data_IF_126650710654
#
_entry.id   IF_126650710654
#
_cell.length_a   1.000
_cell.length_b   1.000
_cell.length_c   1.000
_cell.angle_alpha   90.00
_cell.angle_beta   90.00
_cell.angle_gamma   90.00
#
_symmetry.space_group_name_H-M   'P 1'
#
loop_
_entity.id
_entity.type
_entity.pdbx_description
1 polymer ?
#
# COMPACT_ATOMS: atom_id res chain seq x y z
N UNK A 1 0.92 4.38 11.27
CA UNK A 1 -0.32 3.40 10.81
C UNK A 1 0.05 2.67 10.12
N UNK A 2 -0.67 1.34 9.90
CA UNK A 2 -0.47 0.47 9.74
C UNK A 2 -0.90 -0.54 8.84
N UNK A 3 -0.30 -1.09 8.01
CA UNK A 3 -0.63 -1.28 6.42
C UNK A 3 -0.47 -3.14 6.44
N UNK A 4 -1.17 -3.71 5.17
CA UNK A 4 -1.02 -5.29 4.94
C UNK A 4 -0.34 -4.92 3.36
N UNK A 5 -0.09 -4.14 2.71
CA UNK A 5 0.57 -3.67 1.38
C UNK A 5 0.77 -5.43 1.38
N UNK A 6 2.41 -5.61 1.99
CA UNK A 6 3.17 -6.27 1.80
C UNK A 6 2.66 -7.87 1.84
N UNK A 7 1.47 -8.38 2.27
CA UNK A 7 0.51 -9.41 1.96
C UNK A 7 -0.30 -9.08 1.16
N UNK A 8 -0.36 -8.39 0.49
CA UNK A 8 -1.61 -8.00 -0.61
C UNK A 8 -0.53 -8.44 -1.82
N UNK A 9 0.59 -7.79 -1.79
CA UNK A 9 1.53 -8.04 -3.19
C UNK A 9 1.97 -9.70 -2.83
N UNK A 10 2.11 -10.35 -1.72
CA UNK A 10 2.58 -11.34 -1.84
C UNK A 10 1.08 -12.68 -2.51
N UNK A 11 -0.16 -12.03 -1.99
CA UNK A 11 -1.20 -12.65 -2.42
C UNK A 11 -0.88 -12.56 -3.87
N UNK A 12 -0.63 -11.68 -4.65
CA UNK A 12 -0.55 -10.99 -6.36
C UNK A 12 0.08 -11.46 -6.67
N UNK A 13 1.37 -12.29 -6.13
CA UNK A 13 2.44 -12.28 -6.74
C UNK A 13 3.53 -11.36 -7.52
N UNK A 14 3.36 -10.03 -6.50
CA UNK A 14 3.71 -8.85 -7.22
C UNK A 14 5.24 -7.91 -6.71
N UNK A 15 6.11 -7.97 -7.16
CA UNK A 15 7.26 -6.95 -6.49
C UNK A 15 7.14 -5.48 -6.04
N UNK A 16 7.68 -4.84 -5.26
CA UNK A 16 7.37 -3.80 -5.15
C UNK A 16 7.47 -2.60 -6.11
N UNK A 17 8.67 -3.36 -6.90
CA UNK A 17 9.00 -2.42 -8.41
C UNK A 17 7.57 -3.11 -8.78
N UNK A 18 6.84 -3.51 -9.59
CA UNK A 18 5.57 -3.88 -10.42
C UNK A 18 5.02 -3.51 -9.91
N UNK A 19 4.34 -3.64 -8.69
CA UNK A 19 3.45 -2.37 -7.41
C UNK A 19 3.24 -1.55 -7.97
N UNK A 20 4.90 -0.52 -8.03
CA UNK A 20 5.00 0.83 -8.07
C UNK A 20 4.49 0.98 -9.67
N UNK A 21 4.85 0.43 -10.24
CA UNK A 21 4.72 0.65 -12.15
C UNK A 21 2.96 0.38 -12.21
N UNK A 22 2.17 -0.41 -11.28
CA UNK A 22 0.68 -0.29 -11.71
C UNK A 22 0.38 0.97 -11.09
N UNK A 23 0.93 1.28 -10.11
CA UNK A 23 0.21 2.48 -9.96
C UNK A 23 0.97 4.13 -10.14
N UNK A 24 2.10 4.08 -11.06
CA UNK A 24 2.25 5.12 -11.15
C UNK A 24 3.31 6.02 -10.53
N UNK A 25 3.71 4.83 -9.43
CA UNK A 25 4.40 5.39 -8.70
C UNK A 25 5.88 5.38 -8.24
N UNK A 26 6.97 5.45 -7.84
CA UNK A 26 8.42 4.86 -7.55
C UNK A 26 8.15 3.99 -6.38
N UNK A 27 9.44 2.91 -6.89
CA UNK A 27 9.49 1.35 -5.91
C UNK A 27 9.89 2.43 -4.40
N UNK A 28 10.46 3.28 -4.24
CA UNK A 28 10.80 3.85 -3.40
C UNK A 28 9.37 4.04 -1.96
N UNK A 29 8.29 4.91 -2.79
CA UNK A 29 7.57 5.24 -2.70
C UNK A 29 6.57 3.97 -1.79
N UNK A 30 6.63 2.68 -2.57
CA UNK A 30 6.07 1.50 -1.80
C UNK A 30 7.01 0.66 -0.97
N UNK A 31 8.42 1.14 -0.67
CA UNK A 31 8.86 0.51 0.53
C UNK A 31 8.74 1.38 1.72
N UNK A 32 8.73 2.78 1.28
CA UNK A 32 8.20 3.30 2.76
C UNK A 32 7.04 3.42 3.34
N UNK A 33 5.81 3.35 2.41
CA UNK A 33 4.95 3.21 2.78
C UNK A 33 4.45 1.54 3.45
N UNK A 34 5.64 0.63 2.93
CA UNK A 34 5.33 -0.93 4.09
C UNK A 34 5.85 -0.96 5.17
N UNK A 35 6.72 0.03 4.60
CA UNK A 35 7.66 0.06 6.08
C UNK A 35 7.75 1.60 7.33
N UNK A 36 5.71 1.85 6.80
CA UNK A 36 5.26 2.63 7.93
C UNK A 36 5.83 3.83 7.97
N UNK A 37 6.90 4.03 7.14
CA UNK A 37 7.39 5.44 7.25
C UNK A 37 7.19 6.78 6.58
N UNK A 38 5.61 6.70 6.14
CA UNK A 38 4.70 7.47 4.71
C UNK A 38 3.88 6.87 4.96
N UNK A 39 2.71 7.64 5.00
CA UNK A 39 1.05 7.95 4.70
C UNK A 39 1.36 8.10 3.37
N UNK A 40 0.52 7.21 2.58
CA UNK A 40 -0.14 7.45 1.10
C UNK A 40 -0.79 8.57 1.32
N UNK A 41 -1.18 9.27 0.26
CA UNK A 41 -2.40 10.27 -0.33
C UNK A 41 -3.49 9.49 -0.34
N UNK A 42 -4.41 10.18 -0.25
CA UNK A 42 -6.26 9.73 -0.22
C UNK A 42 -6.27 8.74 -2.24
N UNK A 43 -5.47 9.39 -2.75
CA UNK A 43 -5.60 9.01 -4.19
C UNK A 43 -4.82 7.56 -4.13
N UNK A 44 -3.68 7.72 -3.43
CA UNK A 44 -2.92 6.37 -3.38
C UNK A 44 -3.52 5.56 -2.93
N UNK A 45 -4.12 5.39 -1.79
CA UNK A 45 -4.66 4.61 -0.81
C UNK A 45 -5.67 3.87 -1.65
N UNK A 46 -6.79 4.84 -2.24
CA UNK A 46 -8.07 4.28 -2.77
C UNK A 46 -7.49 3.17 -4.17
N UNK A 47 -6.28 3.97 -4.61
CA UNK A 47 -5.97 3.02 -6.12
C UNK A 47 -5.31 1.69 -5.77
N UNK A 48 -4.42 1.61 -4.09
CA UNK A 48 -4.81 0.50 -3.30
C UNK A 48 -5.45 -0.17 -3.41
N UNK A 49 -6.46 0.40 -2.69
CA UNK A 49 -7.46 -0.68 -2.39
C UNK A 49 -8.00 -1.88 -3.77
N UNK A 50 -8.21 -0.26 -4.91
CA UNK A 50 -9.06 -0.96 -6.10
C UNK A 50 -8.39 -2.03 -6.20
N UNK A 51 -6.79 -2.20 -6.92
CA UNK A 51 -5.80 -2.87 -7.28
C UNK A 51 -6.24 -4.15 -6.75
N UNK A 52 -6.45 -4.34 -5.41
CA UNK A 52 -6.46 -5.57 -4.50
C UNK A 52 -7.61 -5.69 -4.46
N UNK A 53 -8.66 -4.95 -4.81
CA UNK A 53 -10.18 -5.47 -4.63
C UNK A 53 -10.76 -5.37 -3.32
N UNK A 54 -10.11 -4.52 -2.25
CA UNK A 54 -10.35 -4.50 -1.10
C UNK A 54 -10.78 -2.84 -0.61
N UNK A 55 -11.22 -2.91 0.69
CA UNK A 55 -11.83 -1.46 0.96
C UNK A 55 -10.84 -0.92 2.02
N UNK A 56 -10.35 0.42 1.72
CA UNK A 56 -9.21 1.08 2.11
C UNK A 56 -8.78 0.52 3.59
N UNK A 57 -10.16 0.32 4.74
CA UNK A 57 -9.88 -0.07 6.20
C UNK A 57 -9.23 -1.59 6.42
N UNK A 58 -9.05 -2.38 4.76
CA UNK A 58 -8.81 -3.28 4.99
C UNK A 58 -7.57 -3.92 4.93
N UNK A 59 -6.52 -2.53 4.42
CA UNK A 59 -5.30 -2.53 3.75
C UNK A 59 -4.35 -1.98 5.25
N UNK A 60 -5.36 -0.92 5.62
CA UNK A 60 -4.74 0.83 6.04
C UNK A 60 -5.57 0.58 7.29
N UNK A 61 -4.59 0.69 8.85
CA UNK A 61 -5.25 0.92 9.44
C UNK A 61 -4.38 1.59 10.85
N UNK A 62 -5.33 2.25 11.69
CA UNK A 62 -4.89 3.59 12.63
C UNK A 62 -3.96 2.83 13.88
N UNK A 63 -2.86 2.78 14.40
CA UNK A 63 -2.52 2.71 15.25
C UNK A 63 -2.83 3.41 16.08
N UNK A 64 -1.93 3.04 17.85
CA UNK A 64 -2.83 4.02 19.12
C UNK A 64 -2.07 5.35 19.25
N UNK A 65 -0.87 5.51 18.04
CA UNK A 65 -0.04 6.87 17.84
C UNK A 65 -0.58 7.78 16.91
N UNK A 66 -1.86 7.17 16.13
CA UNK A 66 -2.32 7.75 14.94
C UNK A 66 -3.13 9.33 15.33
#
# INVERSE_FOLDING_TARGET
MKNSIKVERAIHSLTQEQLAQKLGVSRQTIHTIEANKYVPSTVLALKLAQLFNKQVGEIFRLDEED
#
